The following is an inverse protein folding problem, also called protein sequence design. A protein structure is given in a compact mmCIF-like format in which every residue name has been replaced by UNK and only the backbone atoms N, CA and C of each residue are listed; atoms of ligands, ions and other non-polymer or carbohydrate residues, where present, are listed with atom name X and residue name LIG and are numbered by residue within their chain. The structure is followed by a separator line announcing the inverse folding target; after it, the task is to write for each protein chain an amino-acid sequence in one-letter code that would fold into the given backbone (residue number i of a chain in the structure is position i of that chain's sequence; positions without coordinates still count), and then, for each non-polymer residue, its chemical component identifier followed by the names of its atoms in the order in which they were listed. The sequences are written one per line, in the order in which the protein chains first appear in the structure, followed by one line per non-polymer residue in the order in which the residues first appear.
data_IF_439538962529
#
_entry.id   IF_439538962529
#
_cell.length_a   1.000
_cell.length_b   1.000
_cell.length_c   1.000
_cell.angle_alpha   90.00
_cell.angle_beta   90.00
_cell.angle_gamma   90.00
#
_symmetry.space_group_name_H-M   'P 1'
#
loop_
_entity.id
_entity.type
_entity.pdbx_description
1 polymer ?
#
# COMPACT_ATOMS: atom_id res chain seq x y z
N UNK A 1 -24.74 -17.29 -28.12
CA UNK A 1 -23.84 -16.50 -27.92
C UNK A 1 -22.28 -16.85 -27.34
N UNK A 2 -21.31 -16.73 -27.58
CA UNK A 2 -20.19 -16.99 -27.12
C UNK A 2 -19.85 -15.33 -26.76
N UNK A 3 -20.22 -15.21 -25.73
CA UNK A 3 -19.84 -13.34 -25.01
C UNK A 3 -18.13 -13.65 -24.54
N UNK A 4 -17.47 -13.04 -25.78
CA UNK A 4 -16.28 -12.83 -25.69
C UNK A 4 -15.55 -12.39 -24.68
N UNK A 5 -15.46 -12.42 -23.08
CA UNK A 5 -15.24 -11.81 -22.63
C UNK A 5 -13.86 -12.09 -22.58
N UNK A 6 -13.30 -10.41 -22.40
CA UNK A 6 -11.85 -10.04 -22.53
C UNK A 6 -11.71 -10.91 -21.45
N UNK A 7 -10.00 -11.70 -22.06
CA UNK A 7 -9.17 -12.64 -21.21
C UNK A 7 -8.87 -11.79 -19.78
N UNK A 8 -9.25 -12.30 -18.43
CA UNK A 8 -9.04 -11.40 -17.54
C UNK A 8 -7.83 -11.12 -17.47
N UNK A 9 -7.24 -10.13 -17.39
CA UNK A 9 -5.93 -9.63 -17.37
C UNK A 9 -6.00 -9.68 -16.14
N UNK A 10 -4.59 -10.32 -15.34
CA UNK A 10 -4.49 -9.79 -13.81
C UNK A 10 -4.23 -8.22 -13.51
N UNK A 11 -5.32 -7.75 -12.66
CA UNK A 11 -5.41 -6.02 -12.42
C UNK A 11 -4.19 -5.96 -12.11
N UNK A 12 -3.29 -4.94 -12.47
CA UNK A 12 -2.44 -4.29 -11.89
C UNK A 12 -2.59 -3.45 -10.81
N UNK A 13 -1.55 -3.50 -9.45
CA UNK A 13 -1.55 -3.17 -8.25
C UNK A 13 -2.13 -1.32 -8.40
N UNK A 14 -1.69 -0.60 -9.30
CA UNK A 14 -2.33 0.83 -9.57
C UNK A 14 -3.74 0.61 -9.94
N UNK A 15 -4.35 -0.28 -10.70
CA UNK A 15 -5.99 0.11 -11.01
C UNK A 15 -6.92 -1.01 -9.65
N UNK A 16 -6.03 -1.94 -8.76
CA UNK A 16 -6.55 -2.22 -7.25
C UNK A 16 -6.64 -1.24 -6.28
N UNK A 17 -5.78 -0.63 -6.71
CA UNK A 17 -5.96 0.82 -5.41
C UNK A 17 -6.12 2.49 -6.02
N UNK A 18 -6.40 2.19 -7.51
CA UNK A 18 -7.70 3.61 -7.86
C UNK A 18 -8.92 2.76 -8.22
N UNK A 19 -9.46 2.03 -8.27
CA UNK A 19 -10.10 1.67 -8.98
C UNK A 19 -11.23 1.09 -7.82
N UNK A 20 -10.60 -0.04 -7.22
CA UNK A 20 -11.09 -1.47 -6.18
C UNK A 20 -10.93 -0.70 -4.85
N UNK A 21 -9.98 0.08 -4.52
CA UNK A 21 -9.86 0.50 -3.14
C UNK A 21 -10.58 1.77 -2.90
N UNK A 22 -11.24 1.40 -1.99
CA UNK A 22 -12.43 2.24 -0.81
C UNK A 22 -11.38 2.48 0.47
N UNK A 23 -11.80 3.80 0.94
CA UNK A 23 -11.42 4.21 2.50
C UNK A 23 -12.68 3.67 3.30
N UNK A 24 -12.48 3.13 4.24
CA UNK A 24 -13.77 2.79 5.38
C UNK A 24 -13.32 3.19 6.70
N UNK A 25 -14.41 3.37 7.28
CA UNK A 25 -14.55 3.08 8.92
C UNK A 25 -14.84 2.05 9.75
N UNK A 26 -13.97 0.97 10.33
CA UNK A 26 -14.05 -0.16 10.57
C UNK A 26 -15.43 0.10 11.94
N UNK A 27 -15.15 0.85 12.14
CA UNK A 27 -16.75 1.26 13.15
C UNK A 27 -18.05 1.29 12.70
N UNK A 28 -18.32 1.34 11.41
CA UNK A 28 -19.52 1.13 10.60
C UNK A 28 -19.18 0.07 9.78
N UNK A 29 -18.37 -0.47 9.47
CA UNK A 29 -18.66 -1.36 8.87
C UNK A 29 -18.14 -2.95 9.83
N UNK A 30 -19.33 -4.21 9.56
CA UNK A 30 -19.33 -5.00 10.21
C UNK A 30 -18.23 -6.44 9.40
N UNK A 31 -17.09 -6.52 9.41
CA UNK A 31 -16.81 -7.33 8.83
C UNK A 31 -16.96 -8.75 9.62
N UNK A 32 -17.94 -9.77 9.12
CA UNK A 32 -18.21 -11.17 8.92
C UNK A 32 -17.28 -11.78 8.32
N UNK A 33 -17.09 -13.14 8.80
CA UNK A 33 -16.27 -14.19 7.79
C UNK A 33 -15.39 -14.07 7.02
N UNK A 34 -14.36 -12.79 7.23
CA UNK A 34 -13.05 -12.63 6.97
C UNK A 34 -12.21 -13.42 8.14
N UNK A 35 -11.22 -14.17 6.60
CA UNK A 35 -9.87 -14.66 7.81
C UNK A 35 -9.00 -13.78 8.13
N UNK A 36 -8.04 -13.88 8.55
CA UNK A 36 -6.85 -13.23 9.29
C UNK A 36 -5.54 -13.58 8.77
N UNK A 37 -4.64 -12.58 8.26
CA UNK A 37 -3.38 -12.74 7.81
C UNK A 37 -2.20 -11.75 8.62
N UNK A 38 -1.48 -12.40 9.36
CA UNK A 38 -0.60 -11.09 9.68
C UNK A 38 0.52 -11.23 8.76
N UNK A 39 0.93 -10.33 8.45
CA UNK A 39 2.63 -9.99 7.45
C UNK A 39 2.84 -8.80 8.38
N UNK A 40 4.25 -8.96 8.68
CA UNK A 40 5.20 -7.96 9.56
C UNK A 40 4.66 -7.14 10.04
N UNK A 41 4.27 -8.27 11.08
CA UNK A 41 3.25 -7.39 12.56
C UNK A 41 2.02 -6.63 11.94
N UNK A 42 1.68 -6.74 10.93
CA UNK A 42 0.48 -6.21 10.36
C UNK A 42 -0.79 -6.60 9.91
N UNK A 43 -1.82 -6.95 10.28
CA UNK A 43 -3.16 -7.84 10.42
C UNK A 43 -3.74 -7.21 9.15
N UNK A 44 -4.37 -8.21 8.29
CA UNK A 44 -4.95 -8.09 7.06
C UNK A 44 -5.98 -8.88 7.26
N UNK A 45 -7.19 -8.61 6.70
CA UNK A 45 -8.30 -9.42 6.91
C UNK A 45 -8.55 -9.38 5.49
N UNK A 46 -8.80 -11.09 5.06
CA UNK A 46 -9.53 -11.13 3.99
C UNK A 46 -10.54 -12.37 3.53
N UNK A 47 -11.54 -12.23 2.83
CA UNK A 47 -12.30 -13.21 2.53
C UNK A 47 -12.14 -13.22 0.99
N UNK A 48 -12.45 -14.90 0.55
CA UNK A 48 -12.33 -15.35 -0.52
C UNK A 48 -13.56 -15.04 -1.46
N UNK A 49 -13.92 -15.15 -2.29
CA UNK A 49 -15.05 -15.60 -3.22
C UNK A 49 -14.92 -17.18 -3.46
N UNK A 50 -16.35 -17.76 -3.59
CA UNK A 50 -16.89 -18.86 -3.54
C UNK A 50 -16.13 -19.68 -4.56
N UNK A 51 -15.74 -19.12 -5.83
CA UNK A 51 -14.67 -19.57 -6.38
C UNK A 51 -13.34 -19.75 -6.43
N UNK A 52 -12.59 -18.25 -5.37
CA UNK A 52 -11.21 -18.43 -5.14
C UNK A 52 -10.88 -17.40 -6.04
N UNK A 53 -11.49 -17.17 -7.11
CA UNK A 53 -10.72 -15.89 -8.05
C UNK A 53 -10.37 -14.59 -7.90
N UNK A 54 -11.43 -14.09 -6.59
CA UNK A 54 -10.88 -12.99 -6.44
C UNK A 54 -11.40 -12.92 -4.94
N UNK A 55 -10.98 -12.01 -4.37
CA UNK A 55 -10.51 -11.77 -2.52
C UNK A 55 -11.12 -10.54 -2.27
N UNK A 56 -11.20 -10.02 -1.20
CA UNK A 56 -11.72 -8.74 -0.76
C UNK A 56 -10.71 -8.80 0.22
N UNK A 57 -10.05 -8.10 0.65
CA UNK A 57 -9.44 -8.01 1.89
C UNK A 57 -9.48 -6.35 2.53
N UNK A 58 -9.14 -6.35 3.57
CA UNK A 58 -8.92 -4.89 4.85
C UNK A 58 -7.95 -4.99 5.22
N UNK A 59 -7.11 -3.73 5.15
CA UNK A 59 -5.84 -3.35 5.80
C UNK A 59 -5.65 -2.40 5.89
N UNK A 60 -5.02 -1.74 6.21
CA UNK A 60 -4.28 -0.32 6.91
C UNK A 60 -3.55 0.29 6.09
N UNK A 61 -3.27 1.88 5.82
CA UNK A 61 -2.41 2.38 4.90
C UNK A 61 -2.11 3.47 6.02
N UNK A 62 -1.11 4.19 6.43
CA UNK A 62 -1.27 5.11 7.38
C UNK A 62 -2.06 5.40 8.28
N UNK A 63 -2.40 4.54 8.91
CA UNK A 63 -3.21 4.73 10.30
C UNK A 63 -5.10 4.58 9.59
N UNK A 64 -5.09 4.81 8.35
CA UNK A 64 -6.44 4.23 7.58
C UNK A 64 -6.65 3.19 7.29
N UNK A 65 -8.09 2.68 7.53
CA UNK A 65 -8.47 1.66 6.94
C UNK A 65 -9.29 1.64 5.86
N UNK A 66 -8.59 0.74 5.25
CA UNK A 66 -8.67 0.44 3.22
C UNK A 66 -9.47 -1.22 3.04
N UNK A 67 -10.67 -0.89 2.15
CA UNK A 67 -11.38 -2.13 2.00
C UNK A 67 -10.79 -2.06 0.58
N UNK A 68 -10.59 -3.69 -0.15
CA UNK A 68 -10.05 -3.81 -1.61
C UNK A 68 -11.48 -4.72 -1.58
N UNK A 69 -11.64 -4.18 -2.40
CA UNK A 69 -13.06 -4.68 -3.19
C UNK A 69 -12.63 -5.54 -4.45
N UNK A 70 -12.95 -7.24 -4.52
CA UNK A 70 -12.88 -8.15 -6.53
C UNK A 70 -11.54 -7.20 -6.67
N UNK A 71 -10.60 -8.32 -6.15
CA UNK A 71 -8.74 -8.30 -6.25
C UNK A 71 -8.97 -9.81 -6.61
N UNK A 72 -8.72 -10.02 -8.08
CA UNK A 72 -8.33 -10.94 -8.37
C UNK A 72 -6.58 -11.45 -7.92
N UNK A 73 -6.99 -12.56 -7.34
CA UNK A 73 -5.98 -13.73 -7.07
C UNK A 73 -5.03 -14.25 -7.51
N UNK A 74 -4.98 -14.20 -8.86
CA UNK A 74 -4.01 -14.98 -9.86
C UNK A 74 -3.59 -16.55 -9.72
N UNK A 75 -5.18 -17.12 -8.61
CA UNK A 75 -4.57 -18.64 -8.34
C UNK A 75 -3.54 -18.40 -7.16
N UNK A 76 -3.03 -17.43 -6.60
CA UNK A 76 -2.99 -17.37 -5.68
C UNK A 76 -2.50 -16.34 -4.51
N UNK A 77 -4.07 -16.58 -3.46
CA UNK A 77 -4.14 -15.32 -2.76
C UNK A 77 -3.22 -15.30 -1.84
N UNK A 78 -2.24 -15.57 -1.56
CA UNK A 78 -1.35 -15.33 -0.27
C UNK A 78 -0.18 -14.76 -0.76
N UNK A 79 0.51 -14.98 -1.60
CA UNK A 79 1.38 -14.35 -2.69
C UNK A 79 0.57 -13.00 -3.28
N UNK A 80 -0.31 -12.73 -3.66
CA UNK A 80 -1.47 -11.98 -4.08
C UNK A 80 -1.21 -10.77 -2.80
N UNK A 81 -1.67 -11.54 -1.70
CA UNK A 81 -1.81 -10.24 -0.22
C UNK A 81 0.05 -9.63 0.03
N UNK A 82 0.71 -10.65 -0.19
CA UNK A 82 2.07 -10.58 0.02
C UNK A 82 2.90 -8.94 -0.72
N UNK A 83 2.46 -9.34 -2.51
CA UNK A 83 2.06 -7.66 -3.21
C UNK A 83 1.88 -6.74 -2.86
N UNK A 84 0.31 -7.17 -2.51
CA UNK A 84 -0.03 -5.64 -1.73
C UNK A 84 0.33 -4.71 -0.60
N UNK A 85 0.66 -6.20 0.16
CA UNK A 85 1.31 -5.79 1.42
C UNK A 85 2.83 -4.92 1.08
N UNK A 86 3.17 -5.33 0.79
CA UNK A 86 4.77 -4.52 -0.01
C UNK A 86 4.43 -3.00 -0.75
N UNK A 87 3.27 -2.97 -1.62
CA UNK A 87 3.11 -1.65 -2.72
C UNK A 87 2.87 -0.68 -1.55
N UNK A 88 1.83 -1.37 -0.16
CA UNK A 88 1.40 0.21 0.96
C UNK A 88 2.23 0.29 1.33
N UNK A 89 3.48 -0.42 2.15
CA UNK A 89 4.98 -0.15 2.86
C UNK A 89 5.45 0.68 1.54
N UNK A 90 5.45 1.00 0.25
CA UNK A 90 5.77 1.51 -0.87
C UNK A 90 5.53 2.88 -0.61
N UNK A 91 4.00 2.64 -0.44
CA UNK A 91 3.08 4.34 -0.73
C UNK A 91 3.47 4.89 0.87
N UNK A 92 3.31 4.01 1.50
CA UNK A 92 3.66 4.84 3.09
C UNK A 92 5.18 5.41 3.02
N UNK A 93 6.05 4.81 2.34
CA UNK A 93 7.46 5.22 2.74
C UNK A 93 7.77 6.90 1.27
N UNK A 94 6.94 6.55 0.56
CA UNK A 94 6.69 8.04 -0.39
C UNK A 94 6.27 9.12 -0.26
N UNK A 95 5.20 8.71 1.20
CA UNK A 95 4.35 9.69 1.45
C UNK A 95 3.58 9.78 0.61
N UNK A 96 3.22 9.07 -0.23
CA UNK A 96 2.12 9.20 -1.02
C UNK A 96 0.36 8.58 -0.26
N UNK A 97 -0.38 9.53 0.24
CA UNK A 97 -1.53 9.02 0.37
C UNK A 97 -2.35 9.27 -0.54
N UNK A 98 -3.30 8.49 -1.24
CA UNK A 98 -4.10 8.68 -2.13
C UNK A 98 -5.42 9.60 -1.93
N UNK A 99 -5.37 11.11 -2.21
CA UNK A 99 -6.34 11.67 -1.88
C UNK A 99 -7.39 11.55 -2.23
N UNK A 100 -8.70 11.23 -1.14
CA UNK A 100 -9.83 11.29 -1.45
C UNK A 100 -10.83 12.36 -2.75
N UNK A 101 -9.93 13.29 -2.91
CA UNK A 101 -10.20 14.38 -4.14
C UNK A 101 -9.11 14.71 -4.56
N UNK A 102 -8.69 14.22 -5.83
CA UNK A 102 -8.27 14.38 -7.22
C UNK A 102 -7.77 15.58 -7.43
N UNK A 103 -6.73 15.90 -5.76
CA UNK A 103 -5.77 16.66 -5.92
C UNK A 103 -4.33 16.45 -5.54
N UNK A 104 -3.35 16.04 -6.25
CA UNK A 104 -1.71 15.69 -6.04
C UNK A 104 -1.68 16.30 -5.05
N UNK A 105 -1.24 16.17 -3.20
CA UNK A 105 -0.71 16.78 -2.72
C UNK A 105 1.10 16.45 -2.56
N UNK A 106 1.80 17.19 -3.62
CA UNK A 106 3.00 17.03 -3.74
C UNK A 106 3.31 17.43 -2.54
N UNK A 107 3.89 16.29 -1.65
CA UNK A 107 4.60 16.45 -0.01
C UNK A 107 6.03 17.03 -0.94
N UNK A 108 6.97 17.98 -0.32
CA UNK A 108 8.14 18.03 -0.53
C UNK A 108 9.13 17.07 0.30
N UNK A 109 10.03 16.82 -0.22
CA UNK A 109 10.87 15.53 0.58
C UNK A 109 10.84 16.13 1.91
N UNK A 110 10.31 15.37 2.94
CA UNK A 110 10.92 15.44 3.88
C UNK A 110 12.51 15.67 4.47
N UNK A 111 12.88 16.14 4.96
CA UNK A 111 14.19 15.93 4.65
C UNK A 111 15.11 15.30 6.14
N UNK A 112 15.34 13.85 5.83
CA UNK A 112 15.70 12.85 6.92
C UNK A 112 17.34 13.15 6.64
N UNK A 113 17.52 13.87 7.89
CA UNK A 113 18.69 14.69 8.73
C UNK A 113 19.34 13.18 8.31
N UNK A 114 20.41 13.26 7.74
CA UNK A 114 21.40 12.61 7.45
C UNK A 114 22.60 13.21 8.43
N UNK A 115 23.14 13.23 10.23
CA UNK A 115 23.78 14.04 10.42
C UNK A 115 24.94 13.13 10.76
N UNK A 116 25.68 12.45 9.53
CA UNK A 116 27.14 11.64 9.30
C UNK A 116 27.86 12.68 9.90
N UNK A 117 28.04 12.14 11.07
CA UNK A 117 29.63 12.84 11.67
C UNK A 117 30.62 13.88 11.63
N UNK A 118 30.49 15.02 12.01
CA UNK A 118 31.53 16.41 12.26
C UNK A 118 33.26 15.17 12.44
N UNK A 119 33.96 14.78 11.25
CA UNK A 119 35.15 14.16 12.03
C UNK A 119 35.98 14.94 11.50
N UNK A 120 36.54 15.99 12.74
CA UNK A 120 37.71 17.02 13.06
C UNK A 120 38.85 16.37 11.70
N UNK A 121 39.08 17.72 11.16
CA UNK A 121 40.57 17.75 10.97
C UNK A 121 40.50 19.84 10.23
N UNK A 122 41.03 19.99 11.84
CA UNK A 122 42.08 20.94 11.84
C UNK A 122 42.64 21.87 10.51
N UNK A 123 41.94 22.94 10.89
CA UNK A 123 42.87 24.26 9.82
C UNK A 123 43.64 24.86 10.93
N UNK A 124 45.03 24.94 10.87
CA UNK A 124 46.31 25.91 11.14
C UNK A 124 46.58 26.28 10.23
N UNK A 125 46.27 27.52 9.36
CA UNK A 125 47.15 28.91 9.90
C UNK A 125 48.19 29.09 9.09
N UNK A 126 48.89 30.75 8.73
CA UNK A 126 47.98 31.54 9.05
C UNK A 126 48.84 32.59 7.64
N UNK A 127 48.78 33.94 7.48
CA UNK A 127 48.28 34.78 6.34
C UNK A 127 49.65 35.38 6.60
N UNK A 128 50.95 35.95 5.67
CA UNK A 128 51.53 37.08 5.31
C UNK A 128 52.44 37.15 6.28
N UNK A 129 54.08 37.55 5.72
CA UNK A 129 54.28 38.76 5.29
C UNK A 129 55.21 38.65 3.89
#
# INVERSE_FOLDING_TARGET
MSLDLPEAKPDTMEEIFSDKCQRINLDHYSIYHFDELVIDDRKYQYRLSSKGDVMTLVGTLNGQSLLLVSVWTNMDHENRLREIHQYILQREAQGDLPNADGKVCVSPPTARTFAINLHLTSVSMPLSN
#
